data_IF_827605119754
#
_entry.id   IF_827605119754
#
_cell.length_a   1.000
_cell.length_b   1.000
_cell.length_c   1.000
_cell.angle_alpha   90.00
_cell.angle_beta   90.00
_cell.angle_gamma   90.00
#
_symmetry.space_group_name_H-M   'P 1'
#
loop_
_entity.id
_entity.type
_entity.pdbx_description
1 polymer ?
#
# COMPACT_ATOMS: atom_id res chain seq x y z
N UNK A 1 -22.94 -25.21 -13.75
CA UNK A 1 -22.78 -24.10 -12.32
C UNK A 1 -22.79 -22.84 -12.83
N UNK A 2 -24.02 -22.21 -12.83
CA UNK A 2 -24.50 -21.13 -14.04
C UNK A 2 -23.56 -19.81 -13.78
N UNK A 3 -22.51 -20.09 -14.85
CA UNK A 3 -22.01 -18.88 -15.05
C UNK A 3 -22.72 -17.56 -15.56
N UNK A 4 -23.35 -16.10 -14.46
CA UNK A 4 -23.61 -15.81 -15.14
C UNK A 4 -22.84 -14.88 -16.27
N UNK A 5 -23.05 -14.79 -17.47
CA UNK A 5 -22.62 -14.32 -18.67
C UNK A 5 -22.47 -12.76 -18.61
N UNK A 6 -21.60 -12.37 -18.18
CA UNK A 6 -22.06 -10.79 -18.39
C UNK A 6 -20.65 -10.07 -18.82
N UNK A 7 -20.87 -10.13 -20.34
CA UNK A 7 -20.22 -9.60 -21.48
C UNK A 7 -20.35 -8.17 -21.49
N UNK A 8 -19.87 -7.40 -20.97
CA UNK A 8 -19.67 -5.80 -21.47
C UNK A 8 -20.41 -5.17 -20.46
N UNK A 9 -20.43 -5.45 -19.31
CA UNK A 9 -20.58 -4.18 -18.38
C UNK A 9 -19.83 -3.22 -18.41
N UNK A 10 -19.77 -1.47 -18.46
CA UNK A 10 -18.98 -0.95 -18.35
C UNK A 10 -19.83 -0.10 -16.98
N UNK A 11 -18.77 -0.48 -16.11
CA UNK A 11 -18.91 0.38 -14.61
C UNK A 11 -18.37 1.60 -14.42
N UNK A 12 -18.62 2.36 -15.59
CA UNK A 12 -17.86 3.78 -15.23
C UNK A 12 -18.93 4.94 -15.09
N UNK A 13 -20.46 3.74 -15.78
CA UNK A 13 -21.70 4.71 -15.84
C UNK A 13 -22.59 4.45 -14.79
N UNK A 14 -22.75 5.67 -14.11
CA UNK A 14 -23.39 5.35 -12.95
C UNK A 14 -25.06 5.36 -13.13
N UNK A 15 -25.91 4.01 -12.68
CA UNK A 15 -27.02 4.17 -13.08
C UNK A 15 -27.91 4.28 -11.34
N UNK A 16 -28.46 5.25 -11.29
CA UNK A 16 -29.43 5.77 -10.05
C UNK A 16 -30.11 4.43 -9.41
N UNK A 17 -30.36 3.65 -8.33
CA UNK A 17 -30.62 2.58 -7.77
C UNK A 17 -30.19 1.20 -8.00
N UNK A 18 -29.12 1.00 -8.81
CA UNK A 18 -28.37 0.06 -8.96
C UNK A 18 -26.95 0.33 -8.79
N UNK A 19 -26.44 -1.16 -7.87
CA UNK A 19 -24.69 -1.06 -7.28
C UNK A 19 -23.87 -1.41 -9.20
N UNK A 20 -23.11 -0.60 -9.26
CA UNK A 20 -22.14 -1.62 -10.63
C UNK A 20 -21.08 -2.62 -9.72
N UNK A 21 -20.90 -3.63 -10.83
CA UNK A 21 -20.68 -4.93 -11.19
C UNK A 21 -19.00 -4.20 -10.81
N UNK A 22 -18.22 -5.37 -9.19
CA UNK A 22 -16.72 -4.36 -8.70
C UNK A 22 -15.81 -5.64 -9.43
N UNK A 23 -16.13 -6.51 -9.66
CA UNK A 23 -15.31 -7.36 -10.62
C UNK A 23 -15.72 -7.96 -12.16
N UNK A 24 -14.91 -6.93 -12.89
CA UNK A 24 -15.64 -7.08 -14.58
C UNK A 24 -14.54 -8.33 -14.81
N UNK A 25 -15.81 -8.75 -15.95
CA UNK A 25 -14.77 -9.83 -16.47
C UNK A 25 -15.24 -11.22 -16.06
N UNK A 26 -15.87 -12.29 -17.29
CA UNK A 26 -16.08 -13.79 -16.91
C UNK A 26 -15.26 -14.24 -15.61
N UNK A 27 -14.86 -14.16 -14.74
CA UNK A 27 -13.54 -14.91 -13.41
C UNK A 27 -14.58 -15.93 -12.60
N UNK A 28 -13.55 -16.95 -13.18
CA UNK A 28 -14.39 -18.23 -11.87
C UNK A 28 -13.20 -18.03 -11.32
N UNK A 29 -13.50 -19.06 -10.00
CA UNK A 29 -12.80 -18.89 -8.96
C UNK A 29 -11.55 -19.66 -9.17
N UNK A 30 -11.44 -20.56 -10.34
CA UNK A 30 -10.25 -20.89 -10.64
C UNK A 30 -8.94 -19.70 -11.44
N UNK A 31 -9.71 -19.19 -12.30
CA UNK A 31 -9.19 -18.32 -13.23
C UNK A 31 -9.04 -17.19 -11.63
N UNK A 32 -8.98 -16.84 -10.98
CA UNK A 32 -8.54 -15.28 -9.89
C UNK A 32 -6.94 -15.76 -9.34
N UNK A 33 -7.41 -17.55 -8.84
CA UNK A 33 -6.61 -18.04 -8.13
C UNK A 33 -5.00 -18.11 -9.59
N UNK A 34 -5.36 -18.01 -10.22
CA UNK A 34 -4.42 -18.60 -11.79
C UNK A 34 -3.82 -17.06 -11.67
N UNK A 35 -4.57 -16.09 -11.88
CA UNK A 35 -4.22 -14.80 -12.09
C UNK A 35 -3.46 -14.23 -10.74
N UNK A 36 -3.99 -14.08 -9.33
CA UNK A 36 -3.16 -13.76 -8.25
C UNK A 36 -1.39 -14.69 -8.24
N UNK A 37 -1.39 -15.58 -8.29
CA UNK A 37 -0.71 -16.97 -8.27
C UNK A 37 0.49 -16.53 -9.06
N UNK A 38 -0.28 -16.35 -10.18
CA UNK A 38 0.94 -15.93 -11.51
C UNK A 38 1.84 -15.14 -11.31
N UNK A 39 1.67 -14.12 -10.40
CA UNK A 39 2.73 -12.97 -10.28
C UNK A 39 3.75 -13.98 -8.89
N UNK A 40 3.69 -14.69 -8.16
CA UNK A 40 4.18 -14.63 -7.54
C UNK A 40 4.91 -16.64 -8.24
N UNK A 41 4.11 -16.95 -9.28
CA UNK A 41 4.72 -18.37 -9.74
C UNK A 41 6.17 -17.87 -11.11
N UNK A 42 5.59 -16.51 -11.46
CA UNK A 42 6.61 -16.08 -12.57
C UNK A 42 8.06 -16.37 -12.80
N UNK A 43 8.66 -17.28 -13.74
CA UNK A 43 9.57 -17.36 -13.70
C UNK A 43 10.82 -17.03 -13.67
N UNK A 44 10.61 -15.73 -14.34
CA UNK A 44 11.87 -14.49 -14.80
C UNK A 44 11.12 -12.97 -13.57
N UNK A 45 11.69 -12.69 -12.95
CA UNK A 45 11.23 -11.42 -12.37
C UNK A 45 12.17 -10.48 -13.17
N UNK A 46 10.85 -9.31 -13.78
CA UNK A 46 11.63 -8.14 -14.65
C UNK A 46 12.57 -7.34 -13.83
N UNK A 47 13.32 -6.80 -14.80
CA UNK A 47 15.06 -6.59 -14.42
C UNK A 47 14.66 -5.06 -13.77
N UNK A 48 13.65 -4.36 -13.76
CA UNK A 48 13.15 -3.40 -13.28
C UNK A 48 12.63 -2.98 -11.74
N UNK A 49 12.25 -4.17 -11.18
CA UNK A 49 12.31 -4.80 -9.72
C UNK A 49 13.65 -4.45 -9.05
N UNK A 50 14.54 -5.01 -9.81
CA UNK A 50 15.75 -4.70 -9.31
C UNK A 50 16.21 -3.75 -9.37
N UNK A 51 15.84 -2.53 -10.21
CA UNK A 51 16.25 -1.24 -10.45
C UNK A 51 15.23 -0.72 -9.00
N UNK A 52 14.16 -0.90 -8.89
CA UNK A 52 13.79 -0.11 -7.62
C UNK A 52 13.82 -0.78 -6.39
N UNK A 53 14.60 -2.11 -6.45
CA UNK A 53 14.84 -2.65 -4.85
C UNK A 53 16.29 -2.15 -4.55
N UNK A 54 16.97 -1.62 -5.93
CA UNK A 54 18.52 -1.30 -5.55
C UNK A 54 18.42 0.37 -4.94
N UNK A 55 17.22 1.01 -5.37
CA UNK A 55 17.03 2.13 -5.16
C UNK A 55 16.81 2.25 -3.81
N UNK A 56 16.02 1.25 -3.33
CA UNK A 56 15.04 1.38 -1.97
C UNK A 56 15.92 0.99 -1.28
N UNK A 57 16.86 0.28 -1.62
CA UNK A 57 17.64 -0.75 -0.20
C UNK A 57 18.65 0.74 -0.29
N UNK A 58 19.18 1.31 -0.97
CA UNK A 58 20.45 2.57 -0.97
C UNK A 58 19.70 3.44 0.13
N UNK A 59 18.58 4.13 0.06
CA UNK A 59 17.77 4.44 0.87
C UNK A 59 17.81 4.23 2.02
N UNK A 60 17.59 2.97 2.37
CA UNK A 60 17.58 2.43 4.05
C UNK A 60 18.98 2.64 4.42
N UNK A 61 20.21 2.19 3.58
CA UNK A 61 21.43 1.83 3.88
C UNK A 61 21.38 3.65 4.48
N UNK A 62 21.29 4.64 3.57
CA UNK A 62 21.57 5.77 3.80
C UNK A 62 21.06 6.47 5.20
N UNK A 63 19.66 5.84 5.73
CA UNK A 63 18.87 6.21 6.31
C UNK A 63 19.50 5.19 7.91
N UNK A 64 19.56 4.25 7.77
CA UNK A 64 20.62 3.81 8.71
C UNK A 64 22.17 4.24 9.67
N UNK A 65 22.67 4.60 8.61
CA UNK A 65 24.22 5.63 8.38
C UNK A 65 23.83 6.97 9.15
N UNK A 66 22.28 7.64 8.94
CA UNK A 66 22.29 8.77 9.40
C UNK A 66 21.19 8.14 11.32
N UNK A 67 20.62 7.73 11.48
CA UNK A 67 20.84 6.85 12.58
C UNK A 67 21.58 6.29 13.52
N UNK A 68 22.38 5.74 12.77
CA UNK A 68 24.10 5.51 13.66
C UNK A 68 24.64 7.25 14.19
N UNK A 69 24.51 8.06 13.46
CA UNK A 69 25.07 9.44 13.02
C UNK A 69 24.33 10.36 14.55
N UNK A 70 22.70 10.18 14.51
CA UNK A 70 22.48 10.64 15.81
C UNK A 70 22.41 10.05 16.79
N UNK A 71 22.46 8.84 16.85
CA UNK A 71 22.93 8.40 18.48
C UNK A 71 24.18 8.46 18.46
N UNK A 72 25.47 8.48 18.29
CA UNK A 72 26.22 8.94 18.24
C UNK A 72 27.23 10.16 18.44
N UNK A 73 26.20 11.22 17.75
CA UNK A 73 26.56 12.66 17.87
C UNK A 73 25.50 13.34 18.67
N UNK A 74 24.37 12.61 18.76
CA UNK A 74 23.38 13.58 20.03
C UNK A 74 22.27 13.89 19.28
N UNK A 75 20.73 14.44 19.93
CA UNK A 75 20.22 14.74 19.81
C UNK A 75 20.25 16.14 18.53
N UNK A 76 21.17 16.72 19.32
CA UNK A 76 21.26 18.44 19.01
C UNK A 76 21.26 18.42 17.38
N UNK A 77 21.88 17.23 16.72
CA UNK A 77 21.88 17.03 14.93
C UNK A 77 20.77 17.21 14.36
N UNK A 78 19.39 17.56 14.92
CA UNK A 78 18.47 17.97 14.16
C UNK A 78 18.36 19.38 14.04
N UNK A 79 18.84 19.65 14.90
CA UNK A 79 18.70 21.63 14.69
C UNK A 79 17.43 21.83 15.22
N UNK A 80 17.06 21.25 16.36
CA UNK A 80 15.22 21.90 17.35
C UNK A 80 16.02 22.54 18.16
N UNK A 81 15.39 23.80 18.43
CA UNK A 81 15.75 24.99 18.94
C UNK A 81 14.93 24.69 20.49
N UNK A 82 15.07 25.87 21.72
CA UNK A 82 14.37 26.02 22.60
C UNK A 82 13.79 27.26 22.03
N UNK A 83 12.33 27.42 22.00
CA UNK A 83 11.25 26.40 22.87
C UNK A 83 10.73 25.36 22.12
N UNK A 84 11.19 24.95 21.05
CA UNK A 84 10.22 24.02 19.77
C UNK A 84 11.33 23.21 19.53
N UNK A 85 11.52 21.89 20.57
CA UNK A 85 12.13 20.72 20.91
C UNK A 85 11.59 19.76 19.69
N UNK A 86 10.81 19.13 19.50
CA UNK A 86 9.44 19.00 19.09
C UNK A 86 9.78 18.97 17.18
N UNK A 87 10.64 18.75 16.16
CA UNK A 87 10.44 19.49 15.23
C UNK A 87 9.99 18.44 14.24
N UNK A 88 11.30 17.71 13.11
CA UNK A 88 10.87 17.09 12.05
C UNK A 88 10.48 15.56 12.35
N UNK A 89 11.48 15.02 13.51
CA UNK A 89 11.05 13.48 14.39
C UNK A 89 9.46 13.32 14.39
N UNK A 90 8.81 14.27 15.50
CA UNK A 90 7.33 13.50 15.24
C UNK A 90 7.05 13.95 14.56
N UNK A 91 6.58 14.86 13.61
CA UNK A 91 6.12 15.21 12.42
C UNK A 91 6.20 14.17 11.65
N UNK A 92 7.09 13.14 11.06
CA UNK A 92 7.11 12.02 10.23
C UNK A 92 6.95 10.85 11.38
N UNK A 93 6.88 10.96 12.58
CA UNK A 93 6.43 9.79 13.72
C UNK A 93 4.97 9.90 13.61
N UNK A 94 4.30 10.92 13.16
CA UNK A 94 2.65 10.87 12.80
C UNK A 94 2.38 10.37 11.65
N UNK A 95 3.21 11.32 10.88
CA UNK A 95 2.61 10.99 9.18
C UNK A 95 3.05 9.03 8.91
N UNK A 96 3.85 9.02 9.37
CA UNK A 96 3.73 7.73 9.06
C UNK A 96 2.88 6.42 9.96
N UNK A 97 2.57 7.05 10.90
CA UNK A 97 1.91 6.44 11.55
C UNK A 97 0.19 6.53 11.35
N UNK A 98 0.21 7.77 10.62
CA UNK A 98 -1.63 7.90 10.02
C UNK A 98 -1.44 6.79 8.94
N UNK A 99 -0.57 7.23 8.43
CA UNK A 99 -0.35 5.90 7.22
C UNK A 99 -0.96 4.81 7.45
N UNK A 100 -0.25 4.29 8.79
CA UNK A 100 -0.62 2.83 9.15
C UNK A 100 -1.93 2.30 9.50
N UNK A 101 -2.53 3.81 9.89
CA UNK A 101 -4.13 3.50 10.41
C UNK A 101 -5.19 3.26 9.17
N UNK A 102 -4.55 3.91 8.24
CA UNK A 102 -5.77 3.78 6.89
C UNK A 102 -5.65 2.22 6.63
N UNK A 103 -4.22 1.54 6.58
CA UNK A 103 -4.94 -0.12 6.35
C UNK A 103 -5.79 -0.43 7.05
N UNK A 104 -5.48 -0.28 8.47
CA UNK A 104 -6.37 -0.99 9.64
C UNK A 104 -7.80 -0.35 9.53
N UNK A 105 -7.99 0.33 8.95
CA UNK A 105 -9.61 1.10 8.81
C UNK A 105 -10.23 0.32 7.97
N UNK A 106 -9.59 -0.01 6.63
CA UNK A 106 -9.67 -0.60 5.19
C UNK A 106 -10.03 -1.70 5.73
N UNK A 107 -9.54 -3.15 6.37
CA UNK A 107 -10.03 -4.08 6.63
C UNK A 107 -10.58 -4.26 7.78
N UNK A 108 -10.61 -3.71 8.91
CA UNK A 108 -11.57 -3.70 10.07
C UNK A 108 -12.52 -3.14 9.78
N UNK A 109 -13.03 -1.74 9.72
CA UNK A 109 -13.97 -0.67 10.09
C UNK A 109 -15.07 -1.41 8.20
N UNK A 110 -14.75 -1.60 7.26
CA UNK A 110 -15.44 -2.02 5.93
C UNK A 110 -15.97 -3.21 6.55
N UNK A 111 -15.29 -4.05 7.44
CA UNK A 111 -15.97 -5.16 7.26
C UNK A 111 -16.93 -5.53 8.76
N UNK A 112 -16.88 -4.47 9.20
CA UNK A 112 -17.30 -4.36 10.40
C UNK A 112 -19.08 -3.44 9.44
N UNK A 113 -18.89 -2.80 8.68
CA UNK A 113 -20.04 -2.44 7.53
C UNK A 113 -20.65 -3.24 6.77
N UNK A 114 -19.96 -4.21 6.45
CA UNK A 114 -19.76 -5.34 5.16
C UNK A 114 -20.25 -4.62 4.26
N UNK A 115 -18.98 -3.83 3.95
CA UNK A 115 -18.75 -3.20 2.65
C UNK A 115 -18.01 -3.89 1.38
N UNK A 116 -18.54 -4.39 0.55
CA UNK A 116 -17.84 -5.89 -0.61
C UNK A 116 -17.21 -4.56 -1.63
N UNK A 117 -16.57 -3.73 -1.21
CA UNK A 117 -16.49 -2.99 -2.47
C UNK A 117 -14.91 -3.69 -3.23
#
# INVERSE_FOLDING_TARGET
>A
MASISVDNYDNTVEVPGQRAALVVGQNDYQSVTDKVCLLAEKPTIPPMYFVALGISVTWLIILKCCIIYLLTQGVGVWGNMSPVFWGWPIVNFVFWVGIGHAGTLISAILFLFRQNW
#
